data_IF_201889150685
#
_entry.id   IF_201889150685
#
_cell.length_a   1.000
_cell.length_b   1.000
_cell.length_c   1.000
_cell.angle_alpha   90.00
_cell.angle_beta   90.00
_cell.angle_gamma   90.00
#
_symmetry.space_group_name_H-M   'P 1'
#
loop_
_entity.id
_entity.type
_entity.pdbx_description
1 polymer ?
#
# COMPACT_ATOMS: atom_id res chain seq x y z
N UNK A 1 0.54 -20.97 6.89
CA UNK A 1 1.14 -19.82 5.88
C UNK A 1 1.88 -18.80 5.93
N UNK A 2 2.78 -19.27 4.52
CA UNK A 2 3.92 -18.28 5.10
C UNK A 2 4.20 -16.76 3.80
N UNK A 3 4.72 -15.89 5.07
CA UNK A 3 4.31 -14.65 4.05
C UNK A 3 5.84 -14.36 3.78
N UNK A 4 6.26 -14.00 2.82
CA UNK A 4 8.08 -13.38 2.28
C UNK A 4 7.23 -12.06 2.11
N UNK A 5 8.68 -11.55 1.86
CA UNK A 5 8.67 -10.01 1.56
C UNK A 5 9.92 -9.16 1.22
N UNK A 6 9.95 -8.28 0.46
CA UNK A 6 10.95 -7.59 -0.42
C UNK A 6 11.06 -6.00 -0.21
N UNK A 7 11.52 -5.05 -0.81
CA UNK A 7 11.70 -4.19 -1.34
C UNK A 7 11.94 -4.00 -3.18
N UNK A 8 10.92 -3.44 -3.75
CA UNK A 8 11.17 -3.40 -5.27
C UNK A 8 11.83 -1.97 -5.38
N UNK A 9 12.00 -2.20 -6.71
CA UNK A 9 13.13 -0.82 -6.89
C UNK A 9 12.43 0.23 -6.74
N UNK A 10 10.77 0.43 -6.52
CA UNK A 10 10.20 2.09 -6.90
C UNK A 10 10.61 2.13 -4.83
N UNK A 11 11.41 1.33 -4.21
CA UNK A 11 11.26 1.58 -2.92
C UNK A 11 9.96 1.41 -1.72
N UNK A 12 9.18 0.44 -2.65
CA UNK A 12 7.87 -0.48 -2.11
C UNK A 12 7.99 -1.78 -1.57
N UNK A 13 7.08 -1.53 -0.60
CA UNK A 13 7.64 -3.29 0.02
C UNK A 13 6.16 -4.00 -0.63
N UNK A 14 6.52 -5.22 -0.44
CA UNK A 14 6.16 -6.25 -1.61
C UNK A 14 5.82 -7.40 -0.45
N UNK A 15 4.62 -7.82 -0.43
CA UNK A 15 4.14 -8.76 0.61
C UNK A 15 3.81 -10.20 -0.70
N UNK A 16 4.71 -11.00 -0.40
CA UNK A 16 4.10 -12.24 -1.22
C UNK A 16 3.05 -13.28 -0.44
N UNK A 17 2.12 -13.58 -0.94
CA UNK A 17 1.08 -14.54 0.15
C UNK A 17 0.47 -15.37 -0.88
N UNK A 18 0.71 -16.67 -0.61
CA UNK A 18 0.35 -17.78 -1.40
C UNK A 18 0.45 -17.71 -2.47
N UNK A 19 1.53 -17.59 -3.15
CA UNK A 19 2.03 -16.81 -4.41
C UNK A 19 1.42 -15.86 -5.37
N UNK A 20 1.03 -14.78 -4.65
CA UNK A 20 0.34 -13.40 -4.58
C UNK A 20 1.55 -12.40 -4.46
N UNK A 21 1.38 -11.26 -5.34
CA UNK A 21 1.90 -10.10 -4.42
C UNK A 21 0.98 -9.03 -4.28
N UNK A 22 1.67 -8.49 -3.08
CA UNK A 22 0.50 -7.16 -2.70
C UNK A 22 1.58 -5.98 -2.10
N UNK A 23 1.47 -4.86 -2.39
CA UNK A 23 1.52 -3.92 -2.01
C UNK A 23 1.68 -3.84 -0.32
N UNK A 24 2.67 -3.67 0.48
CA UNK A 24 2.08 -3.73 1.89
C UNK A 24 1.36 -2.62 2.54
N UNK A 25 0.83 -1.57 1.82
CA UNK A 25 0.28 -0.21 2.24
C UNK A 25 -1.05 -0.63 1.39
N UNK A 26 -1.35 -1.87 0.57
CA UNK A 26 -2.22 -2.21 0.17
C UNK A 26 -3.33 -3.29 1.44
N UNK A 27 -2.47 -4.12 1.84
CA UNK A 27 -3.01 -4.79 2.66
C UNK A 27 -3.54 -3.72 4.23
N UNK A 28 -2.61 -2.75 4.41
CA UNK A 28 -2.38 -2.43 5.87
C UNK A 28 -4.09 -1.78 5.38
N UNK A 29 -4.14 -1.67 4.68
CA UNK A 29 -5.09 -0.13 4.10
C UNK A 29 -7.03 -1.67 4.18
N UNK A 30 -6.27 -2.83 3.81
CA UNK A 30 -7.07 -3.77 3.85
C UNK A 30 -7.78 -4.34 5.16
N UNK A 31 -6.57 -4.30 6.13
CA UNK A 31 -6.88 -5.17 7.65
C UNK A 31 -7.66 -3.74 7.97
N UNK A 32 -7.17 -2.33 7.96
CA UNK A 32 -7.89 -1.33 8.93
C UNK A 32 -9.56 -0.80 8.23
N UNK A 33 -9.39 -0.98 6.77
CA UNK A 33 -10.75 -0.65 6.59
C UNK A 33 -11.85 -1.66 5.95
N UNK A 34 -11.30 -3.06 5.54
CA UNK A 34 -12.01 -4.25 5.08
C UNK A 34 -11.57 -4.27 3.61
N UNK A 35 -11.47 -3.40 2.77
CA UNK A 35 -11.71 -3.33 1.70
C UNK A 35 -10.26 -2.85 0.99
N UNK A 36 -9.78 -3.12 -0.19
CA UNK A 36 -8.15 -2.54 -0.94
C UNK A 36 -8.96 -0.86 -1.25
N UNK A 37 -7.46 -0.38 -0.90
CA UNK A 37 -8.10 1.14 -1.21
C UNK A 37 -8.56 1.32 -2.68
N UNK A 38 -9.31 2.58 -3.02
CA UNK A 38 -10.01 2.79 -4.52
C UNK A 38 -9.10 3.85 -4.74
N UNK A 39 -8.08 3.90 -4.43
CA UNK A 39 -7.20 5.18 -5.05
C UNK A 39 -5.88 4.60 -5.43
N UNK A 40 -4.93 5.43 -4.77
CA UNK A 40 -3.55 5.26 -5.03
C UNK A 40 -3.35 5.65 -3.51
N UNK A 41 -2.57 4.96 -2.64
CA UNK A 41 -2.16 5.09 -1.14
C UNK A 41 -0.62 5.74 -1.63
N UNK A 42 -0.96 7.15 -0.42
CA UNK A 42 0.28 7.77 -0.27
C UNK A 42 0.49 7.55 0.85
N UNK A 43 2.73 7.25 1.12
CA UNK A 43 3.15 7.87 2.24
C UNK A 43 3.84 8.89 2.52
N UNK A 44 2.98 9.66 4.33
CA UNK A 44 2.89 11.39 3.74
C UNK A 44 4.46 11.71 4.15
N UNK A 45 4.96 10.26 4.84
CA UNK A 45 6.66 11.09 5.26
C UNK A 45 7.23 11.00 3.83
N UNK A 46 6.98 10.46 2.70
CA UNK A 46 7.57 9.91 1.54
C UNK A 46 8.64 8.57 1.34
N UNK A 47 7.88 8.24 2.52
CA UNK A 47 9.09 6.61 2.87
C UNK A 47 7.98 5.75 2.31
N UNK A 48 8.49 5.37 0.79
CA UNK A 48 7.67 4.60 0.49
C UNK A 48 7.49 2.87 1.11
N UNK A 49 8.34 2.76 2.19
CA UNK A 49 8.55 1.13 2.51
C UNK A 49 8.17 1.24 4.10
N UNK A 50 7.64 2.57 4.71
CA UNK A 50 6.85 2.77 5.99
C UNK A 50 5.64 2.61 6.28
N UNK A 51 4.96 1.73 6.23
CA UNK A 51 3.72 1.12 6.55
C UNK A 51 2.62 1.39 7.06
N UNK A 52 3.20 1.95 7.89
CA UNK A 52 2.69 2.04 9.34
C UNK A 52 1.06 2.88 9.50
N UNK A 53 0.28 2.59 9.32
CA UNK A 53 -1.14 3.21 9.43
C UNK A 53 -1.37 4.58 9.30
N UNK A 54 -0.93 5.08 10.14
CA UNK A 54 -0.81 6.12 10.24
C UNK A 54 0.12 7.06 9.35
N UNK A 55 0.62 6.25 8.54
CA UNK A 55 1.51 7.03 7.42
C UNK A 55 1.10 6.80 5.92
N UNK A 56 0.07 6.69 6.24
CA UNK A 56 -0.74 5.89 4.87
C UNK A 56 -1.96 7.03 4.49
N UNK A 57 -2.21 7.41 3.16
CA UNK A 57 -3.33 8.38 3.22
C UNK A 57 -4.27 7.72 1.75
N UNK A 58 -5.06 8.07 1.29
CA UNK A 58 -5.62 7.80 0.07
C UNK A 58 -5.29 9.17 -0.66
N UNK A 59 -4.92 8.77 -2.26
CA UNK A 59 -4.76 10.26 -3.16
C UNK A 59 -6.12 10.05 -3.14
N UNK A 60 -6.91 11.08 -3.67
CA UNK A 60 -8.02 11.32 -4.04
C UNK A 60 -7.93 11.55 -5.92
N UNK A 61 -8.48 10.71 -6.07
CA UNK A 61 -8.42 10.50 -8.04
C UNK A 61 -8.47 11.68 -8.28
N UNK A 62 -8.10 12.57 -8.90
CA UNK A 62 -8.60 14.01 -9.05
C UNK A 62 -8.92 13.92 -10.50
N UNK A 63 -9.54 14.03 -11.26
CA UNK A 63 -9.62 14.32 -12.67
C UNK A 63 -10.18 15.61 -12.23
N UNK A 64 -9.82 15.80 -12.91
CA UNK A 64 -10.41 17.23 -12.68
C UNK A 64 -11.30 17.71 -13.57
N UNK A 65 -11.59 17.92 -13.18
CA UNK A 65 -11.92 18.09 -13.69
C UNK A 65 -11.92 18.82 -14.28
N UNK A 66 -12.21 18.84 -14.12
CA UNK A 66 -12.22 19.48 -14.20
C UNK A 66 -12.33 19.66 -14.89
#
# INVERSE_FOLDING_TARGET
MKQAGYINSDGYRIITIDGREYFAHDLAWLDMTGEFPKGKVEHINGNNNDDRWCNLRLKAATYSDH
#
